data_IF_378152124394
#
_entry.id   IF_378152124394
#
_cell.length_a   1.000
_cell.length_b   1.000
_cell.length_c   1.000
_cell.angle_alpha   90.00
_cell.angle_beta   90.00
_cell.angle_gamma   90.00
#
_symmetry.space_group_name_H-M   'P 1'
#
loop_
_entity.id
_entity.type
_entity.pdbx_description
1 polymer ?
#
# COMPACT_ATOMS: atom_id res chain seq x y z
N UNK A 1 -4.51 56.90 33.17
CA UNK A 1 -4.95 55.67 33.12
C UNK A 1 -5.48 55.49 31.65
N UNK A 2 -5.65 56.14 30.62
CA UNK A 2 -6.31 56.00 29.38
C UNK A 2 -5.88 56.11 28.35
N UNK A 3 -3.88 56.07 28.21
CA UNK A 3 -3.14 56.42 27.68
C UNK A 3 -2.11 54.68 27.54
N UNK A 4 -2.56 53.74 27.64
CA UNK A 4 -2.06 52.43 27.74
C UNK A 4 -3.03 51.60 27.23
N UNK A 5 -4.27 51.84 27.11
CA UNK A 5 -5.25 50.70 26.23
C UNK A 5 -4.93 50.41 25.22
N UNK A 6 -4.64 51.77 23.96
CA UNK A 6 -4.72 51.47 22.70
C UNK A 6 -3.54 50.91 22.24
N UNK A 7 -2.35 51.18 22.76
CA UNK A 7 -1.55 50.11 22.13
C UNK A 7 -2.01 48.86 22.86
N UNK A 8 -2.36 48.17 23.64
CA UNK A 8 -2.73 47.01 24.57
C UNK A 8 -3.66 46.29 23.52
N UNK A 9 -4.84 46.61 22.97
CA UNK A 9 -6.06 46.60 22.13
C UNK A 9 -5.16 46.03 20.67
N UNK A 10 -4.52 47.27 20.15
CA UNK A 10 -3.70 47.15 19.15
C UNK A 10 -2.92 45.66 19.19
N UNK A 11 -2.01 45.56 20.06
CA UNK A 11 -0.89 44.09 19.71
C UNK A 11 -2.34 42.98 19.95
N UNK A 12 -3.27 42.92 20.48
CA UNK A 12 -4.02 41.83 20.73
C UNK A 12 -4.58 41.80 19.68
N UNK A 13 -5.16 42.82 18.75
CA UNK A 13 -5.28 42.65 17.33
C UNK A 13 -4.79 42.18 16.09
N UNK A 14 -3.23 42.30 16.50
CA UNK A 14 -2.27 41.81 16.07
C UNK A 14 -1.94 40.31 16.06
N UNK A 15 -2.12 39.53 17.43
CA UNK A 15 -2.20 38.69 17.57
C UNK A 15 -3.37 37.44 17.47
N UNK A 16 -4.36 38.05 17.10
CA UNK A 16 -5.49 37.51 16.77
C UNK A 16 -5.44 36.96 14.89
N UNK A 17 -4.74 38.22 14.21
CA UNK A 17 -4.89 38.17 12.86
C UNK A 17 -3.37 37.56 12.33
N UNK A 18 -2.48 36.93 13.34
CA UNK A 18 -1.42 35.88 13.13
C UNK A 18 -1.82 34.10 13.66
N UNK A 19 -2.69 34.69 13.71
CA UNK A 19 -4.03 32.87 13.72
C UNK A 19 -4.79 32.90 12.60
N UNK A 20 -3.86 32.76 11.49
CA UNK A 20 -4.40 32.26 10.26
C UNK A 20 -4.22 31.34 10.44
N UNK A 21 -4.48 30.27 10.36
CA UNK A 21 -4.19 28.34 10.43
C UNK A 21 -3.65 28.50 8.77
N UNK A 22 -2.00 28.29 9.27
CA UNK A 22 -1.23 28.05 7.95
C UNK A 22 -2.00 27.15 7.40
N UNK A 23 -2.68 26.55 6.04
CA UNK A 23 -3.51 25.31 5.78
C UNK A 23 -2.27 24.44 5.63
N UNK A 24 -2.89 23.52 6.56
CA UNK A 24 -2.02 22.05 6.63
C UNK A 24 -0.86 21.85 5.41
N UNK A 25 -0.36 21.82 5.78
CA UNK A 25 1.18 21.81 4.72
C UNK A 25 1.21 19.94 4.57
N UNK A 26 0.88 19.84 3.54
CA UNK A 26 0.97 18.92 2.89
C UNK A 26 1.61 17.77 3.52
N UNK A 27 1.85 16.56 4.64
CA UNK A 27 2.78 15.57 5.24
C UNK A 27 3.31 15.37 4.00
N UNK A 28 4.85 15.54 3.58
CA UNK A 28 5.37 14.73 2.87
C UNK A 28 5.86 13.75 3.56
N UNK A 29 6.03 12.36 2.80
CA UNK A 29 7.24 11.03 3.39
C UNK A 29 8.20 10.51 2.20
N UNK A 30 9.14 10.15 2.56
CA UNK A 30 9.59 9.27 1.59
C UNK A 30 10.42 8.12 2.05
N UNK A 31 9.77 6.67 1.16
CA UNK A 31 10.45 5.35 1.29
C UNK A 31 12.10 4.92 0.23
N UNK A 32 12.64 4.51 1.35
CA UNK A 32 13.82 4.15 0.50
C UNK A 32 13.92 2.61 -0.05
N UNK A 33 13.67 2.58 -1.57
CA UNK A 33 13.54 1.13 -1.79
C UNK A 33 14.73 0.44 -2.04
N UNK A 34 14.90 -0.78 -1.31
CA UNK A 34 16.13 -1.92 -1.14
C UNK A 34 16.99 -0.90 0.06
N UNK A 35 16.46 -0.47 1.50
CA UNK A 35 17.47 0.07 1.97
C UNK A 35 19.04 -0.46 2.63
N UNK A 36 18.99 -2.00 2.86
CA UNK A 36 20.15 -2.34 3.12
C UNK A 36 21.51 -2.46 2.37
N UNK A 37 21.00 -3.09 1.05
CA UNK A 37 21.96 -3.83 -0.05
C UNK A 37 22.40 -2.84 -1.57
N UNK A 38 20.89 -1.94 -1.16
CA UNK A 38 20.50 -1.13 -2.90
C UNK A 38 19.72 -2.34 -3.54
N UNK A 39 19.47 -2.20 -5.07
CA UNK A 39 18.58 -3.10 -5.84
C UNK A 39 19.80 -3.73 -6.85
N UNK A 40 20.39 -4.81 -6.26
CA UNK A 40 21.27 -5.53 -7.03
C UNK A 40 21.12 -5.89 -8.45
N UNK A 41 22.32 -5.97 -9.32
CA UNK A 41 22.15 -6.34 -10.53
C UNK A 41 21.64 -7.44 -10.51
N UNK A 42 20.98 -7.82 -12.10
CA UNK A 42 20.30 -9.12 -11.79
C UNK A 42 19.01 -9.42 -10.70
N UNK A 43 19.28 -8.98 -10.13
CA UNK A 43 17.87 -9.30 -9.18
C UNK A 43 16.47 -8.26 -9.57
N UNK A 44 15.03 -9.09 -8.79
CA UNK A 44 13.95 -8.95 -8.63
C UNK A 44 13.63 -8.04 -7.71
N UNK A 45 13.31 -6.82 -7.70
CA UNK A 45 13.67 -6.32 -6.65
C UNK A 45 11.49 -5.69 -6.47
N UNK A 46 10.39 -6.49 -5.88
CA UNK A 46 9.17 -6.16 -5.64
C UNK A 46 8.93 -4.31 -4.86
N UNK A 47 7.97 -3.87 -5.51
CA UNK A 47 7.75 -2.14 -4.68
C UNK A 47 6.18 -1.86 -5.12
N UNK A 48 6.20 -1.10 -4.20
CA UNK A 48 4.68 -0.43 -4.16
C UNK A 48 4.63 0.76 -3.98
N UNK A 49 3.79 1.64 -4.24
CA UNK A 49 3.88 3.15 -4.65
C UNK A 49 2.90 3.32 -3.21
N UNK A 50 3.27 3.95 -2.15
CA UNK A 50 2.55 4.37 -0.93
C UNK A 50 1.78 5.87 -0.78
N UNK A 51 2.51 6.24 -1.98
CA UNK A 51 2.08 8.09 -1.82
C UNK A 51 1.29 8.52 -3.09
N UNK A 52 0.43 9.64 -2.55
CA UNK A 52 0.06 10.59 -3.70
C UNK A 52 1.20 11.26 -4.33
N UNK A 53 0.88 11.41 -5.59
CA UNK A 53 1.25 12.09 -6.61
C UNK A 53 0.83 12.99 -7.21
N UNK A 54 1.63 14.00 -8.08
CA UNK A 54 1.01 15.14 -8.73
C UNK A 54 0.49 14.63 -10.21
N UNK A 55 1.37 13.70 -10.27
CA UNK A 55 1.49 13.38 -11.43
C UNK A 55 2.43 11.49 -11.78
N UNK A 56 1.49 10.41 -12.19
CA UNK A 56 1.48 8.88 -11.80
C UNK A 56 2.39 8.65 -12.73
N UNK A 57 2.80 9.10 -13.82
CA UNK A 57 3.72 9.33 -15.11
C UNK A 57 5.18 8.81 -14.43
N UNK A 58 5.53 6.93 -15.29
CA UNK A 58 6.67 6.48 -14.88
C UNK A 58 7.54 7.93 -13.88
N UNK A 59 8.51 8.22 -15.21
CA UNK A 59 9.44 9.34 -15.25
C UNK A 59 9.62 9.98 -13.81
N UNK A 60 8.15 10.77 -13.86
CA UNK A 60 8.37 11.47 -12.25
C UNK A 60 8.21 10.65 -11.54
N UNK A 61 7.47 9.69 -10.79
CA UNK A 61 7.51 8.60 -10.06
C UNK A 61 8.85 8.23 -9.45
N UNK A 62 9.22 7.63 -10.33
CA UNK A 62 10.71 6.58 -10.10
C UNK A 62 12.40 7.82 -10.45
N UNK A 63 11.77 8.06 -11.16
CA UNK A 63 12.92 9.69 -11.71
C UNK A 63 14.04 8.61 -12.49
N UNK A 64 15.11 8.90 -12.67
CA UNK A 64 16.07 9.26 -13.92
C UNK A 64 17.77 8.44 -12.70
N UNK A 65 17.23 7.52 -11.78
CA UNK A 65 18.44 6.96 -10.91
C UNK A 65 18.64 5.82 -11.43
N UNK A 66 18.65 5.66 -12.66
CA UNK A 66 18.49 4.14 -13.19
C UNK A 66 19.63 4.04 -14.82
N UNK A 67 20.05 2.73 -15.10
CA UNK A 67 20.72 2.53 -15.94
C UNK A 67 20.06 1.71 -17.40
N UNK A 68 20.96 2.12 -18.69
CA UNK A 68 19.83 1.03 -19.71
C UNK A 68 19.51 0.04 -19.41
N UNK A 69 18.88 -0.71 -20.09
CA UNK A 69 18.00 -2.06 -20.38
C UNK A 69 17.63 -2.25 -18.11
N UNK A 70 17.52 -1.57 -17.52
CA UNK A 70 16.96 -1.47 -16.47
C UNK A 70 15.34 -1.24 -16.65
N UNK A 71 14.65 -2.67 -16.17
CA UNK A 71 13.45 -3.04 -16.69
C UNK A 71 12.48 -2.82 -15.51
N UNK A 72 11.15 -2.74 -15.55
CA UNK A 72 9.53 -2.45 -14.89
C UNK A 72 8.51 -3.23 -15.24
N UNK A 73 8.05 -3.97 -14.44
CA UNK A 73 6.70 -4.11 -14.83
C UNK A 73 5.37 -4.85 -13.79
N UNK A 74 4.32 -3.83 -14.11
CA UNK A 74 3.09 -4.03 -13.44
C UNK A 74 2.35 -5.34 -13.37
N UNK A 75 2.82 -5.81 -12.20
CA UNK A 75 2.36 -7.50 -12.06
C UNK A 75 0.99 -7.83 -12.03
N UNK A 76 0.16 -6.76 -12.45
CA UNK A 76 -1.67 -6.70 -12.58
C UNK A 76 -1.64 -7.52 -14.38
N UNK A 77 -1.01 -6.12 -14.60
CA UNK A 77 -1.52 -6.04 -16.42
C UNK A 77 -0.79 -6.34 -16.61
N UNK A 78 0.32 -6.40 -16.41
CA UNK A 78 1.85 -6.93 -17.46
C UNK A 78 2.64 -5.73 -18.42
N UNK A 79 1.96 -4.84 -18.11
CA UNK A 79 2.49 -3.61 -18.66
C UNK A 79 3.81 -3.47 -18.18
N UNK A 80 4.89 -2.76 -19.13
CA UNK A 80 6.36 -2.95 -19.05
C UNK A 80 6.92 -1.96 -19.54
N UNK A 81 8.02 -1.11 -18.53
CA UNK A 81 9.13 -0.34 -19.71
C UNK A 81 10.08 -0.60 -18.83
N UNK A 82 11.20 -0.15 -19.86
CA UNK A 82 12.62 -0.32 -20.10
C UNK A 82 13.34 0.82 -19.95
N UNK A 83 14.12 1.27 -19.19
CA UNK A 83 15.04 2.63 -18.83
C UNK A 83 16.01 2.89 -20.05
N UNK A 84 15.92 3.67 -20.97
CA UNK A 84 17.09 4.58 -22.34
C UNK A 84 17.36 5.68 -21.75
N UNK A 85 18.28 5.84 -21.23
CA UNK A 85 19.13 7.16 -20.88
C UNK A 85 18.77 8.29 -22.17
N UNK A 86 17.94 9.35 -21.55
CA UNK A 86 17.38 9.67 -19.58
C UNK A 86 16.08 9.16 -19.28
N UNK A 87 15.44 8.22 -20.14
CA UNK A 87 13.66 8.25 -19.80
C UNK A 87 13.21 6.40 -19.37
N UNK A 88 12.22 6.29 -18.98
CA UNK A 88 11.39 5.32 -19.47
C UNK A 88 10.37 4.96 -20.35
N UNK A 89 10.65 3.71 -21.01
CA UNK A 89 10.07 3.60 -22.09
C UNK A 89 9.39 1.97 -22.37
N UNK A 90 8.01 2.06 -22.64
CA UNK A 90 7.45 0.66 -22.76
C UNK A 90 5.71 0.61 -22.85
N UNK A 91 4.75 0.01 -22.68
CA UNK A 91 3.29 -0.24 -22.32
C UNK A 91 3.04 0.34 -20.94
N UNK A 92 3.92 0.53 -19.59
CA UNK A 92 4.05 1.08 -18.33
C UNK A 92 4.19 2.52 -18.81
N UNK A 93 3.17 3.53 -18.91
CA UNK A 93 3.29 4.58 -19.22
C UNK A 93 3.38 5.32 -17.59
N UNK A 94 1.85 4.78 -16.72
CA UNK A 94 1.63 5.19 -15.39
C UNK A 94 1.80 4.36 -14.14
N UNK A 95 2.12 5.04 -13.28
CA UNK A 95 1.92 4.47 -11.83
C UNK A 95 0.64 3.75 -11.09
N UNK A 96 0.57 3.42 -10.59
CA UNK A 96 -1.14 3.24 -10.14
C UNK A 96 -0.52 2.85 -7.98
N UNK A 97 -1.38 3.82 -7.14
CA UNK A 97 -1.96 3.26 -5.84
C UNK A 97 -1.71 2.09 -5.88
N UNK A 98 -1.38 1.29 -4.94
CA UNK A 98 -1.90 -0.55 -4.61
C UNK A 98 -1.35 -1.35 -5.28
N UNK A 99 -0.90 -0.72 -6.57
CA UNK A 99 -0.33 -1.37 -7.95
C UNK A 99 0.99 -2.27 -7.20
N UNK A 100 1.31 -3.64 -7.65
CA UNK A 100 2.38 -4.47 -7.39
C UNK A 100 3.46 -4.35 -8.28
N UNK A 101 4.93 -3.70 -8.32
CA UNK A 101 5.24 -3.56 -9.43
C UNK A 101 6.81 -4.92 -9.33
N UNK A 102 7.41 -5.09 -10.24
CA UNK A 102 8.88 -5.71 -10.65
C UNK A 102 9.49 -4.64 -11.16
N UNK A 103 10.93 -4.47 -10.50
CA UNK A 103 11.93 -3.41 -10.57
C UNK A 103 13.15 -4.73 -10.75
N UNK A 104 13.46 -4.95 -12.25
CA UNK A 104 15.14 -5.54 -12.37
C UNK A 104 15.90 -4.55 -12.62
N UNK A 105 17.31 -4.63 -11.88
CA UNK A 105 18.41 -4.03 -12.29
C UNK A 105 19.19 -5.23 -13.76
N UNK A 106 19.48 -4.04 -14.59
CA UNK A 106 20.82 -4.77 -15.67
C UNK A 106 21.93 -5.58 -14.72
N UNK A 107 22.12 -6.57 -15.25
CA UNK A 107 23.36 -7.01 -14.75
C UNK A 107 24.85 -5.99 -15.08
N UNK A 108 24.94 -5.60 -15.96
CA UNK A 108 25.85 -4.56 -16.29
C UNK A 108 25.86 -3.27 -15.45
N UNK A 109 24.58 -2.84 -15.03
CA UNK A 109 24.34 -1.72 -14.17
C UNK A 109 24.83 -1.44 -12.85
N UNK A 110 25.89 -0.94 -12.07
CA UNK A 110 26.19 -1.06 -10.48
C UNK A 110 24.57 -0.85 -9.60
N UNK A 111 24.98 -1.84 -8.47
CA UNK A 111 23.67 -1.40 -7.51
C UNK A 111 23.14 -0.05 -7.09
N UNK A 112 21.81 0.19 -6.97
CA UNK A 112 21.76 1.28 -7.18
C UNK A 112 20.30 1.69 -5.74
N UNK A 113 19.96 2.60 -5.53
CA UNK A 113 18.55 2.78 -4.51
C UNK A 113 18.47 3.71 -5.11
N UNK A 114 16.39 3.66 -4.67
CA UNK A 114 15.91 4.55 -4.92
C UNK A 114 14.66 5.16 -3.64
N UNK A 115 14.50 6.51 -3.86
CA UNK A 115 13.72 7.07 -2.82
C UNK A 115 12.17 7.28 -3.46
N UNK A 116 10.95 6.88 -2.91
CA UNK A 116 10.08 7.11 -3.20
C UNK A 116 9.73 8.51 -2.20
N UNK A 117 9.39 9.53 -2.91
CA UNK A 117 8.93 11.12 -2.23
C UNK A 117 7.63 11.50 -2.64
N UNK A 118 6.56 11.73 -2.14
CA UNK A 118 5.45 12.09 -2.05
C UNK A 118 4.39 12.39 -0.61
N UNK A 119 2.65 13.08 -1.14
CA UNK A 119 1.91 13.24 -0.19
C UNK A 119 1.45 11.92 0.70
N UNK A 120 1.53 11.96 1.90
CA UNK A 120 0.74 10.83 2.60
C UNK A 120 -0.71 11.29 2.53
N UNK A 121 -1.26 10.81 1.67
CA UNK A 121 -2.88 10.73 1.53
C UNK A 121 -3.82 9.40 1.20
N UNK A 122 -3.43 8.32 2.08
CA UNK A 122 -3.95 6.68 1.93
C UNK A 122 -5.42 7.46 1.48
N UNK A 123 -5.80 6.48 0.33
CA UNK A 123 -7.04 6.51 -0.72
C UNK A 123 -7.55 4.94 -0.41
N UNK A 124 -9.15 4.81 -0.39
CA UNK A 124 -9.34 3.83 -0.26
C UNK A 124 -9.16 2.97 -1.73
N UNK A 125 -9.03 1.82 -2.14
CA UNK A 125 -8.67 1.07 -2.94
C UNK A 125 -9.41 -0.03 -3.44
N UNK A 126 -9.51 -0.37 -4.32
CA UNK A 126 -10.63 -2.14 -4.68
C UNK A 126 -9.88 -2.70 -5.32
N UNK A 127 -9.65 -3.92 -4.60
CA UNK A 127 -9.42 -5.23 -5.15
C UNK A 127 -9.89 -6.11 -5.50
N UNK A 128 -9.58 -6.86 -6.70
CA UNK A 128 -10.07 -7.93 -7.51
C UNK A 128 -9.26 -8.85 -7.27
N UNK A 129 -9.86 -9.82 -6.25
CA UNK A 129 -8.65 -10.73 -5.73
C UNK A 129 -9.56 -12.37 -6.18
N UNK A 130 -8.35 -12.60 -7.51
CA UNK A 130 -9.18 -14.20 -8.50
C UNK A 130 -9.56 -14.84 -7.64
N UNK A 131 -10.70 -15.68 -7.87
CA UNK A 131 -10.89 -16.98 -6.99
C UNK A 131 -9.76 -18.53 -7.45
N UNK A 132 -10.53 -19.36 -7.24
CA UNK A 132 -10.21 -20.75 -7.53
C UNK A 132 -8.80 -21.14 -7.36
N UNK A 133 -7.55 -20.52 -6.54
CA UNK A 133 -6.01 -20.43 -6.40
C UNK A 133 -5.25 -19.84 -7.17
N UNK A 134 -6.10 -18.86 -7.59
CA UNK A 134 -5.19 -18.01 -8.43
C UNK A 134 -4.62 -17.24 -7.65
N UNK A 135 -3.40 -16.72 -7.73
CA UNK A 135 -2.35 -15.81 -7.49
C UNK A 135 -3.12 -13.96 -7.96
N UNK A 136 -3.45 -13.50 -7.08
CA UNK A 136 -3.27 -12.22 -7.56
C UNK A 136 -2.07 -11.16 -6.25
N UNK A 137 -1.35 -9.97 -7.52
CA UNK A 137 -0.55 -9.44 -6.36
C UNK A 137 -1.58 -8.31 -6.46
N UNK A 138 -0.91 -7.59 -5.19
CA UNK A 138 -1.65 -6.51 -4.21
C UNK A 138 -0.39 -5.65 -3.33
N UNK A 139 -0.80 -4.24 -3.04
CA UNK A 139 -0.10 -3.90 -2.38
C UNK A 139 -1.32 -3.06 -1.60
N UNK A 140 -1.16 -2.75 -0.43
CA UNK A 140 -1.72 -1.31 0.22
C UNK A 140 -0.94 0.27 -0.04
N UNK A 141 -1.53 1.75 -0.25
CA UNK A 141 -1.06 2.87 -0.28
C UNK A 141 -0.94 3.60 1.46
N UNK A 142 -0.44 2.68 1.71
CA UNK A 142 -0.27 2.95 3.51
C UNK A 142 1.16 3.21 3.64
N UNK A 143 1.41 4.17 4.84
CA UNK A 143 2.95 4.85 5.13
C UNK A 143 3.26 3.79 6.58
N UNK A 144 2.09 3.39 6.88
CA UNK A 144 2.24 2.19 8.13
C UNK A 144 1.89 0.78 7.74
N UNK A 145 2.50 0.17 8.58
CA UNK A 145 2.06 -0.68 9.23
C UNK A 145 0.82 -1.17 9.17
N UNK A 146 -0.19 -2.30 8.66
CA UNK A 146 -1.20 -2.81 8.42
C UNK A 146 -1.35 -4.04 8.93
N UNK A 147 -1.96 -4.37 10.85
CA UNK A 147 -2.23 -5.36 10.89
C UNK A 147 -2.46 -6.53 10.16
N UNK A 148 -2.60 -7.65 10.06
CA UNK A 148 -3.12 -8.67 9.27
C UNK A 148 -4.46 -9.17 10.10
N UNK A 149 -4.37 -9.13 11.47
CA UNK A 149 -5.67 -9.31 12.63
C UNK A 149 -5.53 -7.72 12.85
N UNK A 150 -6.98 -7.41 13.10
CA UNK A 150 -7.03 -5.95 13.86
C UNK A 150 -7.46 -5.98 15.30
N UNK A 151 -7.23 -5.03 16.20
CA UNK A 151 -7.29 -5.28 17.72
C UNK A 151 -8.38 -5.55 18.26
N UNK A 152 -9.80 -6.00 17.21
CA UNK A 152 -11.03 -6.18 18.31
C UNK A 152 -11.44 -7.12 16.83
N UNK A 153 -11.61 -7.98 16.81
CA UNK A 153 -12.24 -9.41 16.27
C UNK A 153 -12.48 -9.39 14.93
N UNK A 154 -11.61 -8.78 14.34
CA UNK A 154 -11.41 -7.96 12.80
C UNK A 154 -10.53 -8.37 11.77
N UNK A 155 -10.14 -8.76 10.86
CA UNK A 155 -8.99 -8.88 9.66
C UNK A 155 -9.04 -8.20 8.83
N UNK A 156 -7.84 -7.83 8.22
CA UNK A 156 -8.18 -8.26 6.84
C UNK A 156 -8.49 -8.84 5.98
N UNK A 157 -9.04 -8.58 4.85
CA UNK A 157 -9.94 -9.12 3.54
C UNK A 157 -11.19 -10.30 4.44
N UNK A 158 -12.11 -9.10 4.89
CA UNK A 158 -13.31 -9.56 5.43
C UNK A 158 -13.80 -10.42 4.56
N UNK A 159 -13.80 -11.07 3.43
CA UNK A 159 -14.57 -11.90 2.76
C UNK A 159 -13.66 -13.20 2.52
N UNK A 160 -12.22 -13.28 3.36
CA UNK A 160 -11.19 -14.25 3.06
C UNK A 160 -12.10 -15.39 3.09
N UNK A 161 -11.98 -16.85 2.87
CA UNK A 161 -11.98 -18.23 3.03
C UNK A 161 -10.99 -18.70 3.91
N UNK A 162 -11.27 -19.73 4.57
CA UNK A 162 -10.69 -20.58 5.10
C UNK A 162 -9.70 -21.21 3.90
N UNK A 163 -8.16 -20.90 4.26
CA UNK A 163 -7.28 -21.64 3.66
C UNK A 163 -6.76 -20.14 2.56
N UNK A 164 -7.43 -19.04 2.46
CA UNK A 164 -6.78 -18.47 1.91
C UNK A 164 -5.54 -17.90 2.04
N UNK A 165 -4.36 -17.55 1.56
CA UNK A 165 -2.78 -17.80 1.88
C UNK A 165 -2.51 -15.93 1.09
N UNK A 166 -1.15 -15.44 2.04
CA UNK A 166 -1.06 -14.28 1.50
C UNK A 166 0.84 -14.09 2.04
N UNK A 167 1.32 -13.91 0.73
CA UNK A 167 2.94 -13.82 0.82
C UNK A 167 3.26 -12.68 0.78
N UNK A 168 4.11 -12.10 1.27
CA UNK A 168 4.86 -11.19 1.10
C UNK A 168 6.25 -11.56 0.06
N UNK A 169 6.39 -11.04 -0.86
CA UNK A 169 7.57 -10.93 -1.92
C UNK A 169 8.92 -10.71 -2.01
N UNK A 170 8.82 -9.70 -0.57
CA UNK A 170 10.13 -9.31 -0.24
C UNK A 170 10.86 -9.76 0.76
N UNK A 171 10.14 -10.63 1.88
CA UNK A 171 10.57 -11.34 2.77
C UNK A 171 10.25 -12.55 2.42
N UNK A 172 9.24 -13.12 1.93
CA UNK A 172 8.90 -14.76 2.07
C UNK A 172 7.90 -14.72 3.58
N UNK A 173 7.83 -14.13 4.06
CA UNK A 173 7.21 -14.18 5.19
C UNK A 173 5.27 -14.53 4.57
N UNK A 174 4.60 -15.73 5.23
CA UNK A 174 3.47 -15.87 4.74
C UNK A 174 2.08 -16.27 5.76
N UNK A 175 0.85 -16.16 5.58
CA UNK A 175 -0.03 -16.67 6.55
C UNK A 175 -1.28 -17.09 5.79
N UNK A 176 -2.06 -17.70 6.59
CA UNK A 176 -3.31 -18.75 5.67
C UNK A 176 -4.26 -17.70 6.92
N UNK A 177 -5.37 -17.51 6.12
CA UNK A 177 -6.59 -17.45 6.56
C UNK A 177 -7.53 -18.54 7.52
N UNK A 178 -7.98 -18.49 8.74
CA UNK A 178 -8.51 -19.87 9.60
C UNK A 178 -9.54 -19.29 9.97
N UNK A 179 -10.88 -19.52 9.42
CA UNK A 179 -12.25 -18.73 9.75
C UNK A 179 -12.72 -20.03 11.22
N UNK A 180 -13.04 -18.73 12.75
CA UNK A 180 -13.53 -17.77 12.38
C UNK A 180 -11.99 -16.92 13.23
N UNK A 181 -10.79 -17.53 13.30
CA UNK A 181 -10.14 -16.95 14.05
C UNK A 181 -8.57 -15.77 13.54
N UNK A 182 -9.10 -15.92 12.26
CA UNK A 182 -8.05 -14.62 11.11
C UNK A 182 -6.94 -15.43 10.56
N UNK A 183 -6.24 -14.23 10.07
CA UNK A 183 -5.02 -14.85 9.61
C UNK A 183 -4.29 -15.41 10.77
N UNK A 184 -2.77 -16.49 10.27
CA UNK A 184 -2.17 -16.96 11.15
C UNK A 184 -0.52 -17.53 10.42
N UNK A 185 0.44 -16.93 10.43
CA UNK A 185 1.87 -17.48 10.03
C UNK A 185 2.77 -16.55 10.31
N UNK A 186 4.04 -16.25 10.03
CA UNK A 186 4.84 -15.47 10.09
C UNK A 186 4.58 -13.87 9.82
N UNK A 187 3.85 -13.63 9.04
CA UNK A 187 3.22 -12.33 8.18
C UNK A 187 2.26 -11.99 8.95
N UNK A 188 2.81 -10.51 9.83
CA UNK A 188 1.82 -10.43 10.76
C UNK A 188 0.91 -9.26 10.42
N UNK A 189 1.40 -8.44 9.43
CA UNK A 189 1.15 -7.00 9.34
C UNK A 189 1.51 -6.81 7.35
N UNK A 190 1.14 -6.13 6.96
CA UNK A 190 0.95 -5.52 5.27
C UNK A 190 1.65 -4.31 5.59
N UNK A 191 3.12 -3.96 4.86
CA UNK A 191 4.42 -3.16 5.25
C UNK A 191 4.17 -2.18 4.03
N UNK A 192 4.75 -1.14 4.63
CA UNK A 192 4.73 -0.08 3.47
C UNK A 192 5.75 -0.49 2.31
N UNK A 193 5.92 -0.05 1.06
CA UNK A 193 6.26 -0.15 0.02
C UNK A 193 6.09 -1.46 -0.38
N UNK A 194 5.67 -2.71 0.38
CA UNK A 194 5.95 -4.33 -0.11
C UNK A 194 4.69 -5.08 -0.62
N UNK A 195 5.06 -5.46 -1.58
CA UNK A 195 4.24 -6.37 -2.75
C UNK A 195 3.84 -7.74 -1.64
N UNK A 196 2.74 -8.04 -2.40
CA UNK A 196 2.18 -9.47 -1.81
C UNK A 196 1.48 -10.14 -2.90
N UNK A 197 1.70 -11.38 -2.56
CA UNK A 197 0.55 -12.29 -3.38
C UNK A 197 -0.43 -12.93 -2.51
N UNK A 198 -1.96 -12.74 -3.49
CA UNK A 198 -2.94 -13.43 -2.49
C UNK A 198 -3.15 -14.70 -3.15
N UNK A 199 -3.57 -15.46 -2.86
CA UNK A 199 -3.82 -17.07 -3.29
C UNK A 199 -5.21 -17.28 -2.76
N UNK A 200 -6.18 -17.12 -3.18
CA UNK A 200 -7.87 -17.56 -2.59
C UNK A 200 -7.44 -18.92 -2.65
N UNK A 201 -8.05 -19.84 -1.86
CA UNK A 201 -8.50 -21.39 -1.58
C UNK A 201 -9.13 -22.14 -2.71
N UNK A 202 -8.87 -22.92 -3.28
CA UNK A 202 -9.49 -23.74 -3.75
C UNK A 202 -11.40 -24.17 -4.20
N UNK A 203 -11.74 -23.63 -4.67
CA UNK A 203 -13.21 -23.26 -4.98
C UNK A 203 -13.17 -22.36 -4.43
N UNK A 204 -12.76 -21.32 -3.96
CA UNK A 204 -13.68 -19.59 -3.56
C UNK A 204 -13.97 -19.03 -5.09
N UNK A 205 -14.28 -18.00 -5.02
CA UNK A 205 -15.38 -17.17 -5.56
C UNK A 205 -13.99 -16.35 -6.25
N UNK A 206 -14.17 -15.36 -7.02
CA UNK A 206 -13.45 -13.86 -6.95
C UNK A 206 -14.26 -13.62 -5.78
N UNK A 207 -13.72 -12.36 -5.53
CA UNK A 207 -14.03 -11.41 -3.76
C UNK A 207 -13.44 -10.06 -4.55
N UNK A 208 -14.40 -9.30 -3.80
CA UNK A 208 -13.81 -7.66 -4.49
C UNK A 208 -13.68 -7.38 -3.02
N UNK A 209 -12.94 -6.74 -2.85
CA UNK A 209 -12.57 -5.60 -1.16
C UNK A 209 -12.14 -4.01 -1.66
N UNK A 210 -12.78 -3.69 -0.68
CA UNK A 210 -12.58 -2.22 -0.69
C UNK A 210 -11.78 -2.20 0.60
N UNK A 211 -10.43 -1.58 0.52
CA UNK A 211 -9.64 -1.18 1.63
C UNK A 211 -9.83 0.43 2.11
N UNK A 212 -10.45 0.49 3.17
CA UNK A 212 -10.80 1.88 3.59
C UNK A 212 -9.91 2.08 4.32
N UNK A 213 -8.62 3.04 4.65
CA UNK A 213 -7.84 3.48 5.36
C UNK A 213 -7.86 3.69 6.74
N UNK A 214 -9.48 4.61 6.58
CA UNK A 214 -10.34 4.57 7.95
C UNK A 214 -10.67 3.61 8.58
N UNK A 215 -10.65 2.21 7.86
CA UNK A 215 -12.00 1.39 8.55
C UNK A 215 -11.56 0.21 8.11
N UNK A 216 -10.05 -0.73 8.41
CA UNK A 216 -9.49 -1.33 7.49
C UNK A 216 -9.91 -3.38 7.52
N UNK A 217 -10.76 -3.07 9.09
CA UNK A 217 -11.47 -4.62 9.03
C UNK A 217 -12.43 -4.20 9.23
N UNK A 218 -13.62 -3.37 8.69
CA UNK A 218 -15.06 -2.86 8.68
C UNK A 218 -15.81 -3.89 8.30
N UNK A 219 -15.75 -4.79 7.80
CA UNK A 219 -17.00 -5.54 7.14
C UNK A 219 -16.98 -6.73 8.22
N UNK A 220 -15.78 -6.99 8.46
CA UNK A 220 -15.25 -8.38 10.16
C UNK A 220 -16.86 -8.40 11.20
N UNK A 221 -17.74 -7.12 11.09
CA UNK A 221 -18.35 -7.32 12.33
C UNK A 221 -19.67 -8.02 11.85
N UNK A 222 -20.06 -7.51 10.92
CA UNK A 222 -21.88 -8.21 10.02
C UNK A 222 -21.48 -9.60 9.77
N UNK A 223 -20.33 -10.54 9.53
CA UNK A 223 -20.05 -11.46 9.18
C UNK A 223 -20.29 -12.78 10.26
N UNK A 224 -20.02 -12.15 11.73
CA UNK A 224 -19.40 -13.20 13.02
C UNK A 224 -21.19 -13.31 13.91
N UNK A 225 -22.11 -11.72 13.37
CA UNK A 225 -23.30 -12.22 13.52
C UNK A 225 -24.03 -12.76 12.62
N UNK A 226 -23.90 -13.23 11.47
CA UNK A 226 -24.53 -14.36 10.75
C UNK A 226 -24.13 -15.65 10.83
N UNK A 227 -22.92 -15.56 10.97
CA UNK A 227 -22.15 -17.02 11.42
C UNK A 227 -22.95 -18.05 12.35
N UNK A 228 -22.93 -17.04 13.49
CA UNK A 228 -23.67 -17.90 14.47
C UNK A 228 -25.14 -18.07 14.66
N UNK A 229 -26.03 -17.22 13.50
CA UNK A 229 -27.48 -17.93 13.52
C UNK A 229 -27.14 -19.07 12.88
N UNK A 230 -26.96 -19.42 11.88
CA UNK A 230 -26.72 -20.58 11.04
C UNK A 230 -26.21 -21.48 11.54
N UNK A 231 -25.34 -21.80 12.80
CA UNK A 231 -25.12 -22.78 13.52
C UNK A 231 -25.86 -23.25 14.50
N UNK A 232 -26.85 -21.66 15.06
CA UNK A 232 -27.93 -22.60 16.14
C UNK A 232 -29.30 -22.47 15.44
N UNK A 233 -29.42 -22.50 14.17
CA UNK A 233 -30.40 -23.19 13.42
C UNK A 233 -30.14 -24.48 13.28
N UNK A 234 -28.97 -25.03 13.06
CA UNK A 234 -28.69 -26.35 12.48
C UNK A 234 -28.71 -27.55 14.09
N UNK A 235 -28.66 -26.83 15.26
CA UNK A 235 -28.50 -27.55 16.33
C UNK A 235 -29.73 -27.83 16.75
N UNK A 236 -31.15 -27.90 15.80
CA UNK A 236 -32.25 -28.66 16.53
C UNK A 236 -33.06 -29.50 15.74
#
# INVERSE_FOLDING_TARGET
MKKFILPLLLLLAIGMLAAVESPASDVIGYFKIAPETGITPGSWTPFSIPFAYSSLAINDVVGTAFGDNDYMEDLASGDNAYYFDPEWSGSLTDMNYGAAYWLVRDAANPATTFYLLGTVDPQSIDFTIAGNGAWTPFALNECKDVPLNGPVAGFLFPDASDGDYIEDLMTGDNAYCWLPDGWDGSLTAIQPTHVYWYVSAAGSGEMLWTYDPADPYGSAKVRYNNVRKINTQNRK
#
